data_IF_959804734875
#
_entry.id   IF_959804734875
#
_cell.length_a   1.000
_cell.length_b   1.000
_cell.length_c   1.000
_cell.angle_alpha   90.00
_cell.angle_beta   90.00
_cell.angle_gamma   90.00
#
_symmetry.space_group_name_H-M   'P 1'
#
loop_
_entity.id
_entity.type
_entity.pdbx_description
1 polymer ?
#
# COMPACT_ATOMS: atom_id res chain seq x y z
N UNK A 1 18.32 5.64 -0.99
CA UNK A 1 17.50 5.31 -0.98
C UNK A 1 16.78 6.22 -2.41
N UNK A 2 15.21 6.22 -2.17
CA UNK A 2 15.17 7.03 -3.98
C UNK A 2 14.64 8.65 -3.60
N UNK A 3 15.37 9.15 -4.30
CA UNK A 3 15.73 11.01 -4.26
C UNK A 3 14.35 11.27 -3.64
N UNK A 4 13.02 10.94 -3.96
CA UNK A 4 11.66 11.86 -3.92
C UNK A 4 10.39 11.05 -2.68
N UNK A 5 11.85 10.06 -1.67
CA UNK A 5 11.12 9.66 -0.41
C UNK A 5 11.46 10.15 0.14
N UNK A 6 11.01 11.28 1.19
CA UNK A 6 10.86 12.00 2.64
C UNK A 6 10.50 10.39 3.68
N UNK A 7 11.61 9.97 3.77
CA UNK A 7 11.16 8.91 5.30
C UNK A 7 10.62 9.82 6.31
N UNK A 8 9.32 10.13 6.03
CA UNK A 8 8.07 10.88 7.27
C UNK A 8 7.92 9.86 8.45
N UNK A 9 8.78 9.94 9.29
CA UNK A 9 8.62 9.12 9.99
C UNK A 9 7.66 7.79 9.83
N UNK A 10 9.04 6.43 9.24
CA UNK A 10 8.58 5.32 9.33
C UNK A 10 8.60 4.62 10.88
N UNK A 11 7.13 5.03 10.92
CA UNK A 11 6.49 3.90 12.14
C UNK A 11 6.64 3.03 11.72
N UNK A 12 7.81 2.08 11.96
CA UNK A 12 7.90 0.31 11.81
C UNK A 12 6.79 -0.14 12.48
N UNK A 13 6.24 -0.43 11.74
CA UNK A 13 4.65 -1.15 12.40
C UNK A 13 5.27 -3.09 12.90
N UNK A 14 6.01 -2.81 14.13
CA UNK A 14 6.79 -4.01 14.32
C UNK A 14 5.74 -5.16 14.74
N UNK A 15 4.36 -4.60 15.36
CA UNK A 15 3.32 -5.66 15.49
C UNK A 15 2.06 -5.30 14.81
N UNK A 16 1.16 -6.32 14.59
CA UNK A 16 -0.25 -5.79 14.31
C UNK A 16 -1.22 -6.99 15.05
N UNK A 17 -1.89 -6.72 16.35
CA UNK A 17 -2.85 -7.48 16.65
C UNK A 17 -4.02 -7.38 16.93
N UNK A 18 -4.76 -7.67 16.98
CA UNK A 18 -6.17 -8.06 17.27
C UNK A 18 -6.80 -9.08 17.67
N UNK A 19 -7.72 -9.29 18.59
CA UNK A 19 -8.51 -9.74 19.73
C UNK A 19 -9.80 -9.63 20.36
N UNK A 20 -10.72 -10.62 20.19
CA UNK A 20 -12.04 -10.38 20.50
C UNK A 20 -11.85 -10.35 22.22
N UNK A 21 -12.68 -9.46 22.97
CA UNK A 21 -12.66 -10.02 24.45
C UNK A 21 -14.05 -9.33 24.62
N UNK A 22 -13.93 -10.25 26.09
CA UNK A 22 -14.99 -9.94 26.77
C UNK A 22 -15.27 -9.37 27.04
N UNK A 23 -16.67 -9.28 28.10
CA UNK A 23 -17.43 -8.14 29.08
C UNK A 23 -16.47 -7.98 30.10
N UNK A 24 -15.81 -8.62 30.70
CA UNK A 24 -14.87 -8.52 31.57
C UNK A 24 -13.52 -7.87 30.98
N UNK A 25 -13.14 -7.39 29.93
CA UNK A 25 -11.58 -7.07 29.04
C UNK A 25 -11.04 -8.21 28.96
N UNK A 26 -11.21 -9.70 29.43
CA UNK A 26 -10.22 -10.81 29.13
C UNK A 26 -10.14 -11.31 27.21
N UNK A 27 -8.68 -10.90 26.89
CA UNK A 27 -8.68 -11.53 25.99
C UNK A 27 -8.95 -13.14 25.69
N UNK A 28 -9.81 -13.32 24.26
CA UNK A 28 -10.11 -14.83 24.14
C UNK A 28 -9.27 -15.07 23.39
N UNK A 29 -9.72 -14.72 21.64
CA UNK A 29 -9.10 -15.38 20.78
C UNK A 29 -8.43 -14.18 19.82
N UNK A 30 -7.50 -14.58 18.31
CA UNK A 30 -7.11 -13.78 17.73
C UNK A 30 -8.28 -13.17 16.47
N UNK A 31 -8.62 -12.37 16.40
CA UNK A 31 -9.34 -11.85 15.51
C UNK A 31 -9.33 -11.71 14.16
N UNK A 32 -8.56 -12.90 13.48
CA UNK A 32 -7.89 -12.88 12.05
C UNK A 32 -8.14 -12.27 11.04
N UNK A 33 -9.42 -12.37 10.86
CA UNK A 33 -10.34 -10.80 9.93
C UNK A 33 -9.32 -10.06 9.86
N UNK A 34 -9.68 -9.29 11.19
CA UNK A 34 -9.23 -8.29 11.34
C UNK A 34 -7.62 -7.65 11.17
N UNK A 35 -6.56 -8.73 11.69
CA UNK A 35 -5.38 -8.59 11.34
C UNK A 35 -5.21 -8.36 9.96
N UNK A 36 -6.15 -9.21 9.01
CA UNK A 36 -5.92 -9.56 7.38
C UNK A 36 -6.10 -8.52 6.80
N UNK A 37 -7.06 -7.67 7.13
CA UNK A 37 -7.77 -6.80 7.11
C UNK A 37 -6.97 -5.38 6.96
N UNK A 38 -6.17 -5.57 8.49
CA UNK A 38 -5.36 -4.02 8.51
C UNK A 38 -4.16 -4.43 8.26
N UNK A 39 -3.37 -5.40 7.60
CA UNK A 39 -2.18 -6.06 7.16
C UNK A 39 -2.72 -5.60 5.10
N UNK A 40 -4.18 -5.43 4.86
CA UNK A 40 -4.03 -5.26 3.64
C UNK A 40 -3.95 -3.89 3.44
N UNK A 41 -4.66 -2.97 4.15
CA UNK A 41 -4.73 -1.79 4.34
C UNK A 41 -3.10 -1.24 4.45
N UNK A 42 -2.74 -1.69 5.21
CA UNK A 42 -1.15 -0.83 5.62
C UNK A 42 -0.53 -1.02 4.44
N UNK A 43 -0.28 -2.50 4.43
CA UNK A 43 0.89 -2.89 3.39
C UNK A 43 0.29 -2.60 2.02
N UNK A 44 -0.03 -3.32 1.65
CA UNK A 44 -0.83 -2.93 -0.03
C UNK A 44 -0.58 -1.86 -0.60
N UNK A 45 -0.95 -0.96 -0.02
CA UNK A 45 -0.68 0.53 -0.47
C UNK A 45 0.22 1.13 -0.76
N UNK A 46 1.17 0.66 0.59
CA UNK A 46 2.74 0.85 0.50
C UNK A 46 3.65 0.37 -0.32
N UNK A 47 3.41 -0.96 -0.48
CA UNK A 47 3.99 -1.57 -1.92
C UNK A 47 3.62 -1.54 -2.90
N UNK A 48 2.17 -0.69 -3.70
CA UNK A 48 1.83 -0.33 -4.88
C UNK A 48 2.78 0.73 -5.15
N UNK A 49 2.90 1.89 -4.29
CA UNK A 49 3.06 2.96 -4.25
C UNK A 49 4.34 3.00 -4.36
N UNK A 50 5.48 1.80 -3.83
CA UNK A 50 6.51 1.70 -3.88
C UNK A 50 6.71 1.50 -5.53
N UNK A 51 6.31 0.23 -5.80
CA UNK A 51 6.02 -0.15 -7.12
C UNK A 51 6.21 0.87 -8.36
N UNK A 52 5.08 1.58 -8.29
CA UNK A 52 4.88 2.97 -9.18
C UNK A 52 6.28 3.75 -9.11
N UNK A 53 6.73 3.87 -8.05
CA UNK A 53 8.04 5.42 -7.73
C UNK A 53 9.49 4.26 -8.51
N UNK A 54 9.38 2.85 -8.45
CA UNK A 54 10.36 2.48 -9.14
C UNK A 54 10.18 2.48 -11.18
N UNK A 55 9.05 1.98 -11.17
CA UNK A 55 9.18 2.19 -12.61
C UNK A 55 9.08 3.79 -12.68
N UNK A 56 8.76 4.26 -12.36
CA UNK A 56 9.16 6.20 -12.94
C UNK A 56 10.16 6.08 -12.64
N UNK A 57 11.17 5.76 -11.73
CA UNK A 57 12.90 5.64 -11.74
C UNK A 57 13.63 5.30 -13.36
N UNK A 58 12.41 4.14 -12.82
CA UNK A 58 13.32 3.01 -14.34
C UNK A 58 12.80 3.61 -16.02
N UNK A 59 11.99 4.32 -16.05
CA UNK A 59 12.07 5.02 -17.19
C UNK A 59 12.91 6.25 -17.10
N UNK A 60 12.71 7.17 -15.95
CA UNK A 60 13.61 7.97 -15.86
C UNK A 60 15.40 7.48 -16.66
N UNK A 61 15.29 6.90 -16.29
CA UNK A 61 16.81 5.91 -17.02
C UNK A 61 16.71 5.53 -18.29
N UNK A 62 15.69 5.52 -18.99
CA UNK A 62 15.50 5.30 -20.29
C UNK A 62 15.37 3.52 -20.22
N UNK A 63 14.61 2.74 -18.80
CA UNK A 63 14.24 1.88 -19.10
C UNK A 63 13.02 1.41 -19.05
N UNK A 64 12.39 1.04 -19.77
CA UNK A 64 10.70 1.05 -20.33
C UNK A 64 10.64 -0.65 -19.49
N UNK A 65 9.65 -0.67 -18.37
CA UNK A 65 9.32 -1.24 -17.94
C UNK A 65 7.97 -2.46 -18.47
N UNK A 66 8.30 -3.74 -18.91
CA UNK A 66 7.59 -4.30 -20.12
C UNK A 66 6.18 -4.82 -19.55
N UNK A 67 5.50 -4.87 -17.90
CA UNK A 67 4.22 -5.37 -17.45
C UNK A 67 3.79 -3.89 -16.27
N UNK A 68 4.06 -2.88 -16.82
CA UNK A 68 3.95 -1.51 -15.93
C UNK A 68 2.63 -1.17 -16.36
N UNK A 69 1.68 -1.06 -17.04
CA UNK A 69 0.41 -1.17 -17.56
C UNK A 69 -0.50 -2.09 -17.01
N UNK A 70 0.13 -3.51 -17.46
CA UNK A 70 -0.75 -4.62 -16.30
C UNK A 70 -1.08 -4.37 -14.72
N UNK A 71 0.10 -3.64 -14.62
CA UNK A 71 0.09 -3.12 -12.87
C UNK A 71 -0.56 -2.16 -12.72
N UNK A 72 -1.08 -0.87 -13.39
CA UNK A 72 -1.37 -0.05 -13.27
C UNK A 72 -3.33 -0.30 -13.55
N UNK A 73 -3.66 -1.21 -14.46
CA UNK A 73 -4.98 -1.81 -14.54
C UNK A 73 -5.10 -2.91 -13.44
N UNK A 74 -4.38 -3.54 -12.96
CA UNK A 74 -4.82 -4.34 -11.86
C UNK A 74 -5.13 -3.75 -10.68
N UNK A 75 -4.22 -2.24 -10.59
CA UNK A 75 -4.55 -1.87 -9.22
C UNK A 75 -5.69 -0.64 -9.31
N UNK A 76 -6.34 -0.13 -10.69
CA UNK A 76 -7.42 0.00 -11.18
C UNK A 76 -8.12 0.02 -11.32
N UNK A 77 -8.06 -1.95 -11.06
CA UNK A 77 -9.88 -2.31 -11.37
C UNK A 77 -10.16 -2.44 -10.31
N UNK A 78 -11.71 -2.10 -10.42
CA UNK A 78 -12.86 -2.44 -9.36
C UNK A 78 -12.79 -3.69 -8.51
N UNK A 79 -12.44 -4.79 -9.79
CA UNK A 79 -12.84 -6.31 -9.22
C UNK A 79 -11.62 -6.45 -7.94
N UNK A 80 -10.21 -6.00 -7.77
CA UNK A 80 -9.60 -5.69 -6.98
C UNK A 80 -9.82 -5.41 -5.79
N UNK A 81 -10.64 -4.10 -5.37
CA UNK A 81 -10.94 -3.09 -4.55
C UNK A 81 -9.77 -2.55 -4.10
N UNK A 82 -8.27 -2.01 -4.83
CA UNK A 82 -7.24 -2.19 -3.87
C UNK A 82 -7.44 -0.75 -3.77
N UNK A 83 -7.94 -0.09 -4.73
CA UNK A 83 -8.03 1.68 -4.54
C UNK A 83 -9.03 2.08 -3.19
N UNK A 84 -10.11 0.75 -2.78
CA UNK A 84 -10.39 1.50 -1.46
C UNK A 84 -9.61 1.33 0.27
N UNK A 85 -8.16 0.73 -0.46
CA UNK A 85 -7.39 0.51 0.32
C UNK A 85 -6.47 1.71 0.77
N UNK A 86 -6.86 2.65 -0.13
CA UNK A 86 -5.32 3.46 -0.14
C UNK A 86 -5.98 5.04 0.82
N UNK A 87 -5.48 5.52 1.25
CA UNK A 87 -5.83 7.08 2.69
C UNK A 87 -5.59 8.02 0.95
N UNK A 88 -6.35 8.74 1.52
CA UNK A 88 -6.31 10.00 0.10
C UNK A 88 -5.43 11.07 0.05
N UNK A 89 -3.97 10.68 1.18
CA UNK A 89 -2.69 11.29 0.85
C UNK A 89 -2.44 10.53 -0.04
N UNK A 90 -2.15 9.18 0.12
CA UNK A 90 -1.96 8.33 -0.70
C UNK A 90 -2.45 8.04 -2.14
N UNK A 91 -3.95 8.17 -2.02
CA UNK A 91 -4.46 8.77 -3.41
C UNK A 91 -3.52 9.86 -4.54
N UNK A 92 -3.15 11.01 -3.92
CA UNK A 92 -2.67 11.84 -4.13
C UNK A 92 -1.11 11.90 -5.02
N UNK A 93 -0.37 10.88 -4.16
CA UNK A 93 0.58 10.56 -4.09
C UNK A 93 0.80 9.31 -5.37
N UNK A 94 -0.21 8.62 -5.64
CA UNK A 94 -0.60 7.75 -6.96
C UNK A 94 -1.08 8.29 -7.88
N UNK A 95 -1.33 9.32 -7.82
CA UNK A 95 -1.75 10.54 -8.88
C UNK A 95 -0.99 10.94 -9.80
N UNK A 96 0.47 11.52 -8.86
CA UNK A 96 1.46 12.49 -9.08
C UNK A 96 2.49 11.14 -9.70
N UNK A 97 2.65 9.84 -9.24
CA UNK A 97 3.33 8.52 -10.40
C UNK A 97 2.54 8.56 -11.32
N UNK A 98 1.32 8.57 -11.34
CA UNK A 98 0.81 7.83 -12.71
C UNK A 98 0.98 9.65 -13.89
N UNK A 99 0.92 11.20 -13.43
CA UNK A 99 1.28 11.80 -14.29
C UNK A 99 3.00 11.67 -14.64
N UNK A 100 3.81 10.89 -14.19
CA UNK A 100 5.00 10.96 -14.45
C UNK A 100 5.29 9.89 -15.52
N UNK A 101 4.64 8.77 -15.92
CA UNK A 101 4.40 8.12 -16.62
C UNK A 101 4.56 8.62 -18.13
#
# INVERSE_FOLDING_TARGET
ELPRFQAGVTMEISRLDAWYSNKDGILEFPATYIVKGLCRRCCLPEVILRCMQVSVSLMGSGVQPDSHDNFIELVGSPETRFLDLFSQQQLQARYYFLKKY
#
